data_IF_308287096684
#
_entry.id   IF_308287096684
#
_cell.length_a   1.000
_cell.length_b   1.000
_cell.length_c   1.000
_cell.angle_alpha   90.00
_cell.angle_beta   90.00
_cell.angle_gamma   90.00
#
_symmetry.space_group_name_H-M   'P 1'
#
loop_
_entity.id
_entity.type
_entity.pdbx_description
1 polymer ?
#
# COMPACT_ATOMS: atom_id res chain seq x y z
N UNK A 1 17.01 -36.23 7.33
CA UNK A 1 17.10 -35.01 8.05
C UNK A 1 17.35 -34.21 7.10
N UNK A 2 18.65 -34.30 6.32
CA UNK A 2 18.46 -32.74 5.10
C UNK A 2 17.32 -32.95 4.21
N UNK A 3 16.28 -33.87 3.52
CA UNK A 3 15.41 -33.45 2.84
C UNK A 3 14.22 -33.11 3.96
N UNK A 4 14.07 -32.83 4.92
CA UNK A 4 12.57 -32.59 5.59
C UNK A 4 13.29 -31.06 6.33
N UNK A 5 14.11 -30.90 6.30
CA UNK A 5 14.18 -29.42 6.69
C UNK A 5 14.34 -28.16 5.02
N UNK A 6 14.93 -28.69 4.03
CA UNK A 6 14.46 -28.33 2.82
C UNK A 6 12.89 -28.35 2.43
N UNK A 7 12.28 -29.41 2.51
CA UNK A 7 11.10 -28.88 2.68
C UNK A 7 10.43 -28.23 3.19
N UNK A 8 10.62 -28.21 4.42
CA UNK A 8 10.11 -27.19 5.45
C UNK A 8 10.01 -25.36 5.01
N UNK A 9 11.59 -25.28 4.64
CA UNK A 9 11.95 -24.15 4.33
C UNK A 9 11.44 -23.86 3.14
N UNK A 10 11.37 -25.08 1.81
CA UNK A 10 10.37 -24.43 0.60
C UNK A 10 9.08 -23.98 0.80
N UNK A 11 8.33 -24.91 1.74
CA UNK A 11 7.35 -24.59 2.16
C UNK A 11 6.57 -23.18 2.82
N UNK A 12 7.87 -22.91 3.36
CA UNK A 12 7.77 -21.65 4.45
C UNK A 12 7.65 -20.59 3.46
N UNK A 13 8.61 -20.58 2.32
CA UNK A 13 8.57 -19.61 1.17
C UNK A 13 7.56 -19.60 0.17
N UNK A 14 7.23 -20.66 -0.12
CA UNK A 14 5.64 -20.73 -1.14
C UNK A 14 4.71 -19.98 -0.18
N UNK A 15 4.46 -20.46 0.98
CA UNK A 15 3.47 -19.83 2.19
C UNK A 15 3.44 -18.23 2.09
N UNK A 16 4.82 -17.88 2.03
CA UNK A 16 4.86 -16.44 2.17
C UNK A 16 4.65 -15.44 0.79
N UNK A 17 4.96 -16.21 -0.44
CA UNK A 17 5.04 -15.83 -1.99
C UNK A 17 3.37 -15.85 -2.43
N UNK A 18 2.66 -16.67 -1.67
CA UNK A 18 1.40 -16.94 -2.25
C UNK A 18 0.27 -16.49 -1.70
N UNK A 19 0.45 -16.62 -0.29
CA UNK A 19 -0.45 -15.94 1.16
C UNK A 19 -0.40 -14.66 1.23
N UNK A 20 1.19 -14.60 2.23
CA UNK A 20 1.41 -13.38 2.89
C UNK A 20 1.37 -12.28 2.10
N UNK A 21 2.43 -12.13 1.00
CA UNK A 21 2.67 -10.92 0.15
C UNK A 21 1.57 -10.83 -0.42
N UNK A 22 1.04 -11.26 -1.16
CA UNK A 22 -0.44 -10.82 -1.82
C UNK A 22 -1.45 -9.95 -0.81
N UNK A 23 -1.65 -10.75 0.05
CA UNK A 23 -2.75 -10.29 0.81
C UNK A 23 -2.39 -9.14 1.83
N UNK A 24 -1.06 -8.51 1.74
CA UNK A 24 -0.12 -7.34 2.50
C UNK A 24 -0.16 -6.57 0.98
N UNK A 25 0.06 -7.01 -0.47
CA UNK A 25 -0.13 -5.93 -1.54
C UNK A 25 -1.69 -5.53 -1.68
N UNK A 26 -2.54 -6.53 -1.66
CA UNK A 26 -4.08 -6.06 -1.46
C UNK A 26 -4.67 -4.76 -0.42
N UNK A 27 -3.80 -4.74 0.65
CA UNK A 27 -4.20 -4.28 1.91
C UNK A 27 -3.49 -3.03 1.43
N UNK A 28 -1.97 -2.90 1.29
CA UNK A 28 -1.86 -1.44 0.73
C UNK A 28 -2.29 -0.84 -0.76
N UNK A 29 -2.95 -1.71 -1.77
CA UNK A 29 -3.51 -0.96 -2.66
C UNK A 29 -4.99 -0.49 -2.41
N UNK A 30 -5.83 -1.24 -0.96
CA UNK A 30 -7.25 -0.61 -1.11
C UNK A 30 -6.61 0.69 -0.07
N UNK A 31 -5.82 0.92 0.80
CA UNK A 31 -5.49 1.84 1.71
C UNK A 31 -4.63 3.13 1.23
N UNK A 32 -3.73 2.79 0.29
CA UNK A 32 -3.22 3.66 -0.35
C UNK A 32 -3.47 4.00 -2.00
N UNK A 33 -3.44 3.30 -2.89
CA UNK A 33 -3.27 3.24 -3.99
C UNK A 33 -4.89 3.74 -4.80
N UNK A 34 -6.08 3.07 -4.09
CA UNK A 34 -6.90 3.13 -4.41
C UNK A 34 -7.65 4.74 -4.14
N UNK A 35 -8.22 5.21 -2.98
CA UNK A 35 -7.91 6.75 -2.22
C UNK A 35 -7.12 7.80 -3.72
N UNK A 36 -5.76 7.29 -3.57
CA UNK A 36 -4.97 8.42 -4.37
C UNK A 36 -5.61 8.46 -5.61
N UNK A 37 -5.76 7.31 -6.02
CA UNK A 37 -6.38 7.38 -7.89
C UNK A 37 -7.75 7.86 -7.42
N UNK A 38 -8.58 7.72 -6.75
CA UNK A 38 -10.27 8.52 -6.48
C UNK A 38 -9.75 10.13 -6.56
N UNK A 39 -8.76 10.44 -5.70
CA UNK A 39 -8.05 12.07 -5.57
C UNK A 39 -7.86 12.34 -7.33
N UNK A 40 -7.14 11.91 -7.78
CA UNK A 40 -6.64 12.05 -9.64
C UNK A 40 -7.86 11.68 -10.54
N UNK A 41 -8.94 11.44 -10.46
CA UNK A 41 -10.36 10.78 -10.98
C UNK A 41 -10.81 12.02 -10.67
N UNK A 42 -10.86 12.88 -9.82
CA UNK A 42 -11.65 14.07 -9.18
C UNK A 42 -13.12 13.50 -9.05
N UNK A 43 -13.17 11.99 -8.40
CA UNK A 43 -14.35 11.31 -7.93
C UNK A 43 -15.32 12.49 -6.46
N UNK A 44 -16.43 12.21 -6.80
CA UNK A 44 -17.45 13.54 -6.15
C UNK A 44 -17.05 12.86 -4.31
N UNK A 45 -16.80 11.84 -4.32
CA UNK A 45 -16.11 11.69 -2.92
C UNK A 45 -15.19 10.58 -2.70
N UNK A 46 -14.17 11.46 -1.81
CA UNK A 46 -12.71 10.50 -1.39
C UNK A 46 -12.14 10.39 -0.39
N UNK A 47 -11.32 9.45 -0.06
CA UNK A 47 -11.23 9.37 1.52
C UNK A 47 -9.94 10.15 1.09
N UNK A 48 -9.35 10.86 2.15
CA UNK A 48 -8.29 11.43 2.19
C UNK A 48 -7.47 11.10 3.83
N UNK A 49 -6.16 10.56 3.83
CA UNK A 49 -5.21 11.07 4.72
C UNK A 49 -3.97 10.82 4.20
N UNK A 50 -2.81 12.13 4.89
CA UNK A 50 -1.67 12.21 4.19
C UNK A 50 -0.67 11.07 4.02
N UNK A 51 -1.19 10.23 4.87
CA UNK A 51 -0.17 8.27 5.11
C UNK A 51 -0.36 7.96 3.79
N UNK A 52 -2.00 8.09 3.16
CA UNK A 52 -1.75 7.12 1.98
C UNK A 52 -0.98 7.33 0.79
N UNK A 53 0.42 8.54 0.94
CA UNK A 53 1.40 8.43 -0.06
C UNK A 53 2.18 7.86 0.26
N UNK A 54 2.66 7.60 1.50
CA UNK A 54 3.49 6.23 2.40
C UNK A 54 3.19 5.30 1.53
N UNK A 55 1.94 4.74 2.07
CA UNK A 55 1.17 3.65 1.71
C UNK A 55 1.17 3.16 -0.13
N UNK A 56 0.63 3.74 -0.80
CA UNK A 56 1.27 4.05 -1.98
C UNK A 56 2.23 3.52 -2.50
N UNK A 57 3.58 4.25 -2.15
CA UNK A 57 4.69 3.93 -2.69
C UNK A 57 5.43 2.83 -2.34
N UNK A 58 4.98 2.29 -0.51
CA UNK A 58 5.25 1.13 0.01
C UNK A 58 4.74 0.22 -0.87
N UNK A 59 3.39 0.57 -1.51
CA UNK A 59 2.94 -0.80 -2.64
C UNK A 59 3.90 -1.14 -3.06
N UNK A 60 4.74 0.04 -4.39
CA UNK A 60 5.37 -0.26 -5.59
C UNK A 60 7.03 -1.08 -4.63
N UNK A 61 7.53 -1.08 -3.60
CA UNK A 61 8.18 -1.77 -3.29
C UNK A 61 7.76 -3.27 -2.62
N UNK A 62 7.02 -3.01 -1.92
CA UNK A 62 6.63 -4.84 -1.67
C UNK A 62 5.97 -5.77 -2.91
N UNK A 63 5.44 -4.65 -3.65
CA UNK A 63 5.19 -5.41 -5.27
C UNK A 63 6.55 -6.41 -5.52
N UNK A 64 7.68 -5.40 -5.60
CA UNK A 64 8.74 -5.74 -6.00
C UNK A 64 9.62 -6.42 -5.59
N UNK A 65 9.53 -6.71 -4.12
CA UNK A 65 10.13 -7.44 -3.11
C UNK A 65 9.53 -8.92 -3.04
N UNK A 66 7.80 -9.07 -3.22
CA UNK A 66 7.00 -9.86 -3.70
C UNK A 66 7.51 -11.00 -5.20
N UNK A 67 7.60 -9.72 -6.14
CA UNK A 67 7.79 -10.72 -7.62
C UNK A 67 9.34 -10.98 -7.59
N UNK A 68 10.48 -10.90 -6.59
CA UNK A 68 11.81 -11.13 -5.96
C UNK A 68 11.86 -12.57 -5.63
N UNK A 69 10.68 -12.50 -4.40
CA UNK A 69 10.53 -14.04 -3.79
C UNK A 69 10.55 -15.03 -4.13
N UNK A 70 9.09 -14.68 -5.85
CA UNK A 70 8.51 -15.54 -6.18
C UNK A 70 9.70 -16.38 -7.42
N UNK A 71 10.22 -15.36 -7.84
CA UNK A 71 11.87 -15.24 -8.65
C UNK A 71 12.60 -16.81 -7.86
N UNK A 72 12.88 -16.39 -7.04
CA UNK A 72 13.87 -16.85 -6.52
C UNK A 72 13.54 -18.36 -5.89
N UNK A 73 12.12 -18.87 -5.51
CA UNK A 73 11.42 -19.69 -4.96
C UNK A 73 11.61 -20.67 -6.62
N UNK A 74 10.61 -19.95 -7.34
CA UNK A 74 11.18 -21.00 -9.09
C UNK A 74 12.58 -21.37 -9.37
N UNK A 75 13.49 -20.47 -9.24
CA UNK A 75 14.88 -20.73 -9.49
C UNK A 75 15.39 -21.67 -8.87
N UNK A 76 14.90 -21.54 -7.54
CA UNK A 76 15.89 -22.52 -6.32
C UNK A 76 14.96 -23.89 -6.82
N UNK A 77 14.05 -23.89 -7.23
CA UNK A 77 12.98 -25.32 -7.36
C UNK A 77 13.40 -25.77 -8.62
N UNK A 78 14.12 -25.15 -9.92
CA UNK A 78 14.12 -25.85 -10.93
C UNK A 78 15.07 -25.33 -11.52
N UNK A 79 16.34 -24.32 -11.09
CA UNK A 79 17.22 -24.24 -11.67
C UNK A 79 19.02 -24.29 -10.37
N UNK A 80 19.23 -25.63 -10.28
CA UNK A 80 20.60 -25.61 -9.09
C UNK A 80 21.81 -25.52 -9.73
N UNK A 81 21.78 -24.70 -10.88
CA UNK A 81 23.16 -24.58 -11.11
C UNK A 81 23.37 -22.82 -12.00
N UNK A 82 22.47 -22.11 -12.25
CA UNK A 82 23.25 -20.85 -12.77
C UNK A 82 22.89 -19.92 -11.59
N UNK A 83 24.04 -20.04 -10.83
CA UNK A 83 24.23 -18.97 -9.64
C UNK A 83 24.49 -17.16 -9.66
N UNK A 84 25.25 -17.08 -11.29
CA UNK A 84 25.64 -15.83 -11.39
C UNK A 84 23.79 -14.75 -11.82
N UNK A 85 23.15 -15.12 -12.68
CA UNK A 85 22.06 -14.98 -13.20
C UNK A 85 20.98 -14.59 -12.19
N UNK A 86 20.83 -15.79 -10.85
CA UNK A 86 20.37 -15.63 -9.67
C UNK A 86 21.06 -14.52 -9.06
N UNK A 87 22.48 -13.95 -8.66
CA UNK A 87 22.67 -12.92 -8.06
C UNK A 87 22.52 -11.56 -8.29
N UNK A 88 22.60 -11.36 -9.75
CA UNK A 88 22.33 -10.43 -10.49
C UNK A 88 20.65 -9.74 -10.43
N UNK A 89 20.21 -10.93 -10.52
CA UNK A 89 18.85 -10.28 -10.67
C UNK A 89 18.05 -10.14 -9.14
N UNK A 90 18.56 -10.94 -8.15
CA UNK A 90 19.01 -10.28 -6.79
C UNK A 90 18.84 -8.98 -6.45
N UNK A 91 20.11 -8.70 -6.98
CA UNK A 91 20.94 -7.75 -6.56
C UNK A 91 20.04 -6.14 -6.86
N UNK A 92 19.94 -6.31 -8.43
CA UNK A 92 18.69 -5.03 -9.02
C UNK A 92 17.66 -4.71 -8.20
N UNK A 93 16.80 -6.24 -8.22
CA UNK A 93 15.45 -6.37 -7.44
C UNK A 93 15.52 -5.48 -5.78
N UNK A 94 16.95 -5.46 -5.07
CA UNK A 94 16.98 -5.45 -3.55
C UNK A 94 16.94 -3.78 -3.49
N UNK A 95 17.78 -3.32 -4.95
CA UNK A 95 18.27 -1.73 -5.34
C UNK A 95 17.11 -1.19 -5.35
N UNK A 96 16.38 -1.80 -6.58
CA UNK A 96 15.26 -0.98 -6.88
C UNK A 96 13.80 -0.92 -5.67
N UNK A 97 14.10 -1.81 -5.02
CA UNK A 97 12.90 -1.69 -3.48
C UNK A 97 13.47 -1.05 -2.39
N UNK A 98 14.82 -1.05 -2.24
CA UNK A 98 15.62 -0.18 -1.61
C UNK A 98 14.91 1.33 -1.95
N UNK A 99 15.42 1.33 -3.47
CA UNK A 99 14.89 2.67 -3.79
C UNK A 99 13.38 3.14 -3.50
N UNK A 100 12.45 2.47 -3.90
CA UNK A 100 11.04 2.87 -3.68
C UNK A 100 10.54 3.14 -2.07
N UNK A 101 11.27 2.48 -1.51
CA UNK A 101 11.36 2.28 0.15
C UNK A 101 11.72 4.03 0.47
N UNK A 102 12.81 4.68 0.01
CA UNK A 102 13.20 5.57 0.13
C UNK A 102 12.89 6.78 -0.57
N UNK A 103 12.33 6.82 -1.40
CA UNK A 103 11.14 7.55 -2.43
C UNK A 103 9.87 7.51 -1.04
N UNK A 104 9.29 6.25 -0.77
CA UNK A 104 8.16 6.41 0.51
C UNK A 104 8.34 7.25 1.13
N UNK A 105 9.55 7.11 1.99
CA UNK A 105 10.11 7.79 3.04
C UNK A 105 10.35 9.29 3.14
N UNK A 106 11.02 9.89 2.27
CA UNK A 106 11.57 10.93 1.67
C UNK A 106 10.46 11.64 0.49
N UNK A 107 9.81 11.09 -0.48
CA UNK A 107 9.25 11.67 -1.13
C UNK A 107 7.50 12.02 -0.97
N UNK A 108 7.04 11.00 -0.11
CA UNK A 108 5.54 11.36 0.37
C UNK A 108 5.26 12.11 0.97
N UNK A 109 6.37 12.79 2.77
CA UNK A 109 5.97 13.65 3.02
C UNK A 109 5.94 14.99 2.69
N UNK A 110 7.33 15.10 1.31
CA UNK A 110 7.28 16.43 0.55
C UNK A 110 6.13 16.85 -0.39
N UNK A 111 5.61 15.73 -0.40
CA UNK A 111 4.29 16.27 -2.03
C UNK A 111 2.69 16.09 -1.04
N UNK A 112 2.89 15.47 -0.07
CA UNK A 112 1.64 15.62 1.06
C UNK A 112 0.99 17.04 1.45
N UNK A 113 1.88 18.14 1.38
CA UNK A 113 1.08 19.29 1.59
C UNK A 113 0.70 19.46 0.59
N UNK A 114 1.18 19.13 -0.69
CA UNK A 114 0.37 19.93 -2.24
C UNK A 114 -1.07 19.08 -2.23
N UNK A 115 -0.65 17.86 -2.00
CA UNK A 115 -2.09 17.22 -2.44
C UNK A 115 -2.81 17.23 -0.91
N UNK A 116 -2.61 17.81 0.24
CA UNK A 116 -3.20 18.16 0.90
C UNK A 116 -4.20 19.55 0.81
N UNK A 117 -3.44 20.75 0.05
CA UNK A 117 -3.97 22.07 -0.41
C UNK A 117 -4.63 21.62 -1.39
N UNK A 118 -4.11 20.47 -2.69
CA UNK A 118 -5.62 20.43 -3.42
C UNK A 118 -7.08 19.87 -2.92
N UNK A 119 -7.09 18.95 -1.97
CA UNK A 119 -7.98 18.65 -1.62
C UNK A 119 -8.77 19.33 -0.26
N UNK A 120 -7.90 20.21 -0.15
CA UNK A 120 -8.79 21.35 1.24
C UNK A 120 -9.51 22.39 -0.24
N UNK A 121 -8.93 22.61 -1.21
CA UNK A 121 -9.78 23.55 -2.40
C UNK A 121 -10.74 23.28 -3.00
N UNK A 122 -10.23 22.10 -3.34
CA UNK A 122 -11.63 21.42 -4.23
C UNK A 122 -12.62 20.54 -3.26
N UNK A 123 -12.57 20.38 -2.00
CA UNK A 123 -13.43 19.35 -1.35
C UNK A 123 -13.61 19.94 0.33
N UNK A 124 -14.76 19.69 0.68
CA UNK A 124 -14.84 19.61 2.01
C UNK A 124 -15.13 18.37 2.87
N UNK A 125 -14.62 18.46 3.78
CA UNK A 125 -15.23 17.28 4.82
C UNK A 125 -16.44 17.43 5.49
N UNK A 126 -16.80 15.60 5.54
CA UNK A 126 -18.00 15.38 5.71
C UNK A 126 -17.95 14.46 6.74
N UNK A 127 -16.91 13.81 7.31
CA UNK A 127 -17.16 12.99 8.51
C UNK A 127 -16.11 12.14 8.54
N UNK A 128 -15.42 11.99 9.73
CA UNK A 128 -14.14 10.62 9.42
C UNK A 128 -14.38 9.48 9.95
N UNK A 129 -13.29 8.64 9.13
CA UNK A 129 -13.34 7.46 9.60
C UNK A 129 -12.70 6.96 10.43
N UNK A 130 -13.37 6.29 11.76
CA UNK A 130 -12.93 5.64 12.85
C UNK A 130 -12.29 4.63 12.71
N UNK A 131 -12.44 4.31 11.87
CA UNK A 131 -11.39 2.71 11.67
C UNK A 131 -9.87 2.36 11.60
N UNK A 132 -9.43 1.69 11.22
CA UNK A 132 -7.66 1.09 11.36
C UNK A 132 -6.63 2.53 11.27
N UNK A 133 -7.06 2.83 9.95
CA UNK A 133 -6.85 4.23 8.85
C UNK A 133 -7.38 4.96 9.45
N UNK A 134 -7.27 6.29 10.47
CA UNK A 134 -7.58 7.46 10.65
C UNK A 134 -7.81 8.18 9.57
N UNK A 135 -8.48 8.53 8.97
CA UNK A 135 -8.70 9.79 7.49
C UNK A 135 -10.18 10.34 7.55
N UNK A 136 -10.40 11.38 7.31
CA UNK A 136 -11.21 12.16 6.33
C UNK A 136 -11.89 12.09 5.68
N UNK A 137 -13.44 11.48 5.47
CA UNK A 137 -14.16 11.57 4.12
C UNK A 137 -14.21 13.08 3.34
N UNK A 138 -14.05 13.19 2.22
CA UNK A 138 -14.42 14.88 1.33
C UNK A 138 -15.11 14.30 0.46
N UNK A 139 -15.95 15.56 0.65
CA UNK A 139 -16.98 15.30 -0.94
C UNK A 139 -16.73 16.56 -1.74
N UNK A 140 -16.96 16.71 -2.97
CA UNK A 140 -16.56 17.80 -3.93
C UNK A 140 -17.32 18.81 -3.65
N UNK A 141 -16.56 19.90 -3.43
CA UNK A 141 -17.38 21.50 -3.63
C UNK A 141 -18.69 21.44 -4.72
N UNK A 142 -19.77 21.82 -3.71
CA UNK A 142 -20.78 22.15 -4.26
C UNK A 142 -22.10 20.91 -4.11
N UNK A 143 -21.47 19.41 -3.69
CA UNK A 143 -21.99 18.62 -3.47
C UNK A 143 -22.69 18.35 -1.73
N UNK A 144 -23.74 17.73 -1.31
CA UNK A 144 -24.03 17.60 -0.15
C UNK A 144 -23.54 16.32 0.88
N UNK A 145 -22.88 16.62 1.69
CA UNK A 145 -22.97 15.14 2.60
C UNK A 145 -24.10 14.28 2.75
N UNK A 146 -23.79 13.16 2.44
CA UNK A 146 -25.12 11.89 2.62
C UNK A 146 -25.12 11.73 4.76
N UNK A 147 -26.43 11.96 4.85
CA UNK A 147 -26.78 12.28 6.20
C UNK A 147 -26.18 10.87 6.83
N UNK A 148 -25.80 9.72 6.59
CA UNK A 148 -25.24 8.29 7.17
C UNK A 148 -23.80 8.93 7.73
N UNK A 149 -22.92 9.87 7.59
CA UNK A 149 -21.44 10.35 8.03
C UNK A 149 -21.75 11.41 9.50
N UNK A 150 -22.76 11.90 9.18
CA UNK A 150 -23.06 13.13 10.25
C UNK A 150 -23.77 12.52 11.73
N UNK A 151 -24.62 11.48 11.92
CA UNK A 151 -25.46 10.86 12.65
C UNK A 151 -24.45 10.23 13.84
N UNK A 152 -22.87 10.28 13.61
CA UNK A 152 -21.97 9.49 14.38
C UNK A 152 -21.25 10.57 15.28
N UNK A 153 -21.30 11.85 15.14
CA UNK A 153 -21.04 12.67 15.64
C UNK A 153 -22.04 13.22 17.04
N UNK A 154 -22.98 13.30 16.90
CA UNK A 154 -24.18 13.79 17.52
C UNK A 154 -24.22 12.84 18.87
N UNK A 155 -24.25 11.89 18.68
CA UNK A 155 -24.16 10.86 20.34
C UNK A 155 -22.88 10.97 20.95
N UNK A 156 -21.63 10.90 20.86
CA UNK A 156 -20.70 11.46 21.47
C UNK A 156 -20.35 12.43 22.53
N UNK A 157 -21.52 13.53 22.16
CA UNK A 157 -21.22 15.07 23.06
C UNK A 157 -22.14 15.23 23.82
N UNK A 158 -23.34 14.05 23.82
CA UNK A 158 -24.15 13.58 25.09
C UNK A 158 -23.52 12.78 26.26
N UNK A 159 -22.37 12.65 27.05
CA UNK A 159 -22.54 12.11 28.23
C UNK A 159 -21.55 12.55 28.91
#
# INVERSE_FOLDING_TARGET
>A
MRLHVKLKEFLSMFFMAILFFPAFNASLFFTGVKPLYSIIKCSTEIFYDWRMLILCFGFMSFSLLNIHVILLTIIKSFLIKKTKVVNFATDITIQLTLIFLLIAIVIAPLIAPFVTGYVNTNYHPCGNNTGIFPGAIYIKNGMKCNNGYISRKEDSAVK
#
